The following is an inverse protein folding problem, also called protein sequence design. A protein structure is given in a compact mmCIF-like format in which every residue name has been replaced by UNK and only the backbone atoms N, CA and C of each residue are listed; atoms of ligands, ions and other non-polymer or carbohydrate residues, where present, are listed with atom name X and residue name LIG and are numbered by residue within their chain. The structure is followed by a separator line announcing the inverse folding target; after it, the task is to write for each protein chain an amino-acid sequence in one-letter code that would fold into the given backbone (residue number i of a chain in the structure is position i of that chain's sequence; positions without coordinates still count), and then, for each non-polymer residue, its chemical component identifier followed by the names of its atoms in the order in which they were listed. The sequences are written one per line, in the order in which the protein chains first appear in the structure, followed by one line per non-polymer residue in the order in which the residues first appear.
data_IF_293089623111
#
_entry.id   IF_293089623111
#
_cell.length_a   1.000
_cell.length_b   1.000
_cell.length_c   1.000
_cell.angle_alpha   90.00
_cell.angle_beta   90.00
_cell.angle_gamma   90.00
#
_symmetry.space_group_name_H-M   'P 1'
#
loop_
_entity.id
_entity.type
_entity.pdbx_description
1 polymer ?
#
# COMPACT_ATOMS: atom_id res chain seq x y z
N UNK A 1 -20.72 -10.76 -11.98
CA UNK A 1 -20.23 -10.44 -10.47
C UNK A 1 -19.19 -9.95 -10.51
N UNK A 2 -19.12 -8.53 -9.44
CA UNK A 2 -18.20 -7.84 -9.51
C UNK A 2 -17.40 -7.63 -8.34
N UNK A 3 -15.99 -8.26 -7.78
CA UNK A 3 -15.62 -9.18 -6.82
C UNK A 3 -15.56 -7.24 -6.07
N UNK A 4 -16.02 -7.03 -5.42
CA UNK A 4 -15.86 -5.06 -4.45
C UNK A 4 -15.44 -5.71 -3.18
N UNK A 5 -13.99 -4.93 -3.18
CA UNK A 5 -13.50 -5.31 -1.70
C UNK A 5 -14.22 -4.56 -0.71
N UNK A 6 -14.28 -4.73 0.76
CA UNK A 6 -15.51 -4.34 1.60
C UNK A 6 -13.48 -3.88 2.54
N UNK A 7 -13.64 -2.05 2.58
CA UNK A 7 -12.89 -1.83 3.79
C UNK A 7 -13.65 -1.18 4.75
N UNK A 8 -12.43 -1.51 6.09
CA UNK A 8 -12.82 -1.16 7.40
C UNK A 8 -12.21 0.36 7.86
N UNK A 9 -12.63 1.31 8.22
CA UNK A 9 -11.68 2.28 8.96
C UNK A 9 -10.90 2.02 10.09
N UNK A 10 -9.20 1.85 9.39
CA UNK A 10 -8.08 1.64 10.31
C UNK A 10 -8.13 2.33 11.58
N UNK A 11 -8.83 2.69 12.67
CA UNK A 11 -8.26 3.15 13.60
C UNK A 11 -7.17 3.50 13.80
N UNK A 12 -6.54 4.44 14.02
CA UNK A 12 -5.82 5.15 14.87
C UNK A 12 -4.64 4.61 15.75
N UNK A 13 -5.24 3.88 16.10
CA UNK A 13 -4.72 2.86 17.64
C UNK A 13 -3.62 2.03 17.08
N UNK A 14 -4.34 1.22 15.76
CA UNK A 14 -4.28 0.12 14.97
C UNK A 14 -3.21 0.07 13.98
N UNK A 15 -3.20 1.40 13.87
CA UNK A 15 -2.15 1.94 12.59
C UNK A 15 -0.47 1.56 12.78
N UNK A 16 0.27 0.59 12.23
CA UNK A 16 1.75 0.81 12.25
C UNK A 16 2.31 1.91 12.60
N UNK A 17 3.51 1.78 14.15
CA UNK A 17 4.04 3.10 14.07
C UNK A 17 5.52 2.33 13.88
N UNK A 18 6.61 3.27 13.55
CA UNK A 18 7.86 3.38 13.71
C UNK A 18 8.71 4.67 14.43
N UNK A 19 8.60 4.38 15.71
CA UNK A 19 8.88 5.81 16.32
C UNK A 19 10.50 6.44 16.22
N UNK A 20 11.19 5.76 15.06
CA UNK A 20 12.61 6.01 15.22
C UNK A 20 12.84 6.35 14.42
N UNK A 21 11.60 5.57 13.39
CA UNK A 21 11.39 6.45 11.45
C UNK A 21 12.77 5.30 10.96
N UNK A 22 13.30 4.44 11.54
CA UNK A 22 14.37 3.57 10.76
C UNK A 22 13.67 2.25 10.21
N UNK A 23 12.78 1.84 10.41
CA UNK A 23 12.32 0.61 10.39
C UNK A 23 13.00 -0.44 11.01
N UNK A 24 13.87 -0.51 12.05
CA UNK A 24 14.15 -1.64 12.70
C UNK A 24 13.10 -2.86 13.55
N UNK A 25 12.20 -1.38 13.99
CA UNK A 25 10.94 -2.64 14.20
C UNK A 25 10.03 -3.58 13.34
N UNK A 26 10.04 -2.79 12.07
CA UNK A 26 9.08 -3.27 10.97
C UNK A 26 9.38 -4.29 10.42
N UNK A 27 8.68 -5.21 10.37
CA UNK A 27 8.26 -6.92 9.83
C UNK A 27 6.95 -6.31 8.03
N UNK A 28 7.79 -7.00 6.92
CA UNK A 28 7.23 -6.98 5.66
C UNK A 28 6.96 -8.28 5.70
N UNK A 29 5.70 -8.57 5.42
CA UNK A 29 5.11 -9.90 3.88
C UNK A 29 4.26 -9.73 3.03
N UNK A 30 5.32 -10.53 1.96
CA UNK A 30 4.40 -10.05 0.65
C UNK A 30 3.04 -11.11 0.65
N UNK A 31 2.25 -10.53 0.02
CA UNK A 31 1.03 -11.20 0.04
C UNK A 31 0.85 -11.79 -1.46
N UNK A 32 0.06 -11.01 -2.47
CA UNK A 32 -0.95 -11.16 -3.72
C UNK A 32 0.56 -11.25 -4.59
N UNK A 33 1.03 -11.89 -5.73
CA UNK A 33 1.72 -11.06 -6.65
C UNK A 33 1.21 -11.70 -7.83
N UNK A 34 1.75 -10.71 -8.85
CA UNK A 34 1.39 -10.52 -10.45
C UNK A 34 1.17 -9.27 -11.06
N UNK A 35 0.67 -9.31 -11.98
CA UNK A 35 0.67 -8.31 -12.84
C UNK A 35 0.57 -8.73 -14.63
N UNK A 36 0.98 -7.59 -15.82
CA UNK A 36 0.68 -8.44 -17.09
C UNK A 36 2.43 -9.49 -16.94
N UNK A 37 2.48 -10.43 -17.94
CA UNK A 37 3.03 -11.33 -17.85
C UNK A 37 4.63 -11.36 -18.16
N UNK A 38 5.33 -11.97 -17.55
CA UNK A 38 5.02 -12.55 -16.68
C UNK A 38 6.06 -12.18 -15.33
N UNK A 39 5.26 -11.61 -14.17
CA UNK A 39 5.74 -10.55 -13.27
C UNK A 39 5.52 -11.16 -11.94
N UNK A 40 6.55 -11.15 -11.35
CA UNK A 40 6.32 -11.81 -9.53
C UNK A 40 6.21 -11.29 -8.54
N UNK A 41 6.15 -9.10 -8.91
CA UNK A 41 5.74 -8.26 -7.99
C UNK A 41 4.70 -8.65 -7.15
N UNK A 42 4.87 -8.24 -5.97
CA UNK A 42 3.86 -8.26 -4.73
C UNK A 42 2.84 -7.21 -5.18
N UNK A 43 1.39 -7.60 -5.54
CA UNK A 43 0.27 -6.86 -5.75
C UNK A 43 -0.26 -6.37 -4.28
N UNK A 44 0.27 -6.67 -3.07
CA UNK A 44 0.44 -5.91 -1.53
C UNK A 44 1.15 -6.38 -0.38
N UNK A 45 1.44 -5.80 0.19
CA UNK A 45 2.48 -5.96 1.27
C UNK A 45 1.75 -5.64 2.82
N UNK A 46 2.10 -6.35 3.54
CA UNK A 46 1.67 -6.49 5.07
C UNK A 46 2.87 -5.56 5.35
N UNK A 47 2.43 -4.73 6.56
CA UNK A 47 3.12 -4.09 7.25
C UNK A 47 3.18 -4.57 9.11
N UNK A 48 4.14 -4.94 9.78
CA UNK A 48 3.56 -5.34 11.00
C UNK A 48 5.20 -4.33 11.64
N UNK A 49 4.24 -3.55 12.87
CA UNK A 49 5.29 -3.33 13.86
C UNK A 49 5.33 -3.93 14.56
N UNK A 50 6.40 -3.61 16.00
CA UNK A 50 7.24 -4.08 16.76
C UNK A 50 5.80 -4.68 17.59
N UNK A 51 4.90 -3.89 17.83
CA UNK A 51 3.47 -4.30 18.83
C UNK A 51 2.62 -4.95 18.03
N UNK A 52 3.04 -5.42 16.99
CA UNK A 52 1.70 -6.19 16.28
C UNK A 52 0.69 -5.99 15.66
N UNK A 53 0.49 -4.11 15.51
CA UNK A 53 0.06 -3.57 15.01
C UNK A 53 -0.02 -3.63 13.27
N UNK A 54 -1.22 -3.73 12.16
CA UNK A 54 -0.67 -4.10 11.16
C UNK A 54 -1.69 -3.65 10.23
N UNK A 55 -1.17 -3.27 8.70
CA UNK A 55 -2.22 -2.54 7.86
C UNK A 55 -1.06 -3.30 6.21
N UNK A 56 -2.16 -3.04 5.12
CA UNK A 56 -1.88 -3.61 4.07
C UNK A 56 -1.67 -2.33 3.20
N UNK A 57 -0.35 -2.62 2.30
CA UNK A 57 -0.23 -1.37 1.39
C UNK A 57 -0.16 -1.86 0.23
N UNK A 58 -0.64 -1.28 -0.94
CA UNK A 58 -0.94 -2.03 -2.07
C UNK A 58 -0.12 -0.42 -2.94
N UNK A 59 0.21 -1.24 -4.58
CA UNK A 59 0.86 -0.47 -5.44
C UNK A 59 -0.04 0.89 -5.90
N UNK A 60 -0.32 2.11 -6.23
CA UNK A 60 -0.80 2.74 -7.13
C UNK A 60 -1.18 2.52 -8.43
N UNK A 61 -2.56 2.23 -8.78
CA UNK A 61 -3.00 1.50 -9.74
C UNK A 61 -3.91 2.47 -10.29
N UNK A 62 -3.63 2.78 -12.14
CA UNK A 62 -4.73 3.31 -12.75
C UNK A 62 -5.10 2.41 -13.67
N UNK A 63 -6.29 2.33 -14.29
CA UNK A 63 -7.17 1.34 -15.29
C UNK A 63 -6.72 0.18 -15.16
N UNK A 64 -6.39 -0.26 -13.94
CA UNK A 64 -5.84 -1.62 -13.49
C UNK A 64 -4.07 -2.13 -13.72
N UNK A 65 -3.65 -1.11 -14.08
CA UNK A 65 -1.94 -0.95 -13.85
C UNK A 65 -1.39 -0.31 -12.72
N UNK A 66 -0.29 -1.28 -12.90
CA UNK A 66 0.81 -0.84 -11.69
C UNK A 66 1.54 0.41 -12.29
N UNK A 67 1.15 2.08 -11.37
CA UNK A 67 2.05 2.99 -12.34
C UNK A 67 2.94 3.81 -11.25
N UNK A 68 4.08 4.18 -12.00
CA UNK A 68 4.83 5.04 -10.71
C UNK A 68 4.46 6.54 -10.94
N UNK A 69 4.73 7.06 -9.88
CA UNK A 69 4.37 8.20 -9.04
C UNK A 69 5.26 9.39 -9.65
N UNK A 70 5.07 10.39 -11.13
CA UNK A 70 5.95 11.01 -11.09
C UNK A 70 6.09 12.80 -10.84
N UNK A 71 5.85 12.72 -9.51
CA UNK A 71 5.49 13.83 -9.11
C UNK A 71 4.02 14.89 -9.11
N UNK A 72 4.08 15.78 -7.93
CA UNK A 72 2.93 16.50 -8.36
C UNK A 72 2.88 17.97 -9.19
N UNK A 73 2.06 17.72 -10.65
CA UNK A 73 2.10 19.27 -10.97
C UNK A 73 0.77 19.80 -11.01
N UNK A 74 1.40 20.87 -10.46
CA UNK A 74 -0.40 21.97 -10.29
C UNK A 74 -0.88 21.85 -11.97
N UNK A 75 -2.38 21.25 -11.54
CA UNK A 75 -3.58 22.37 -12.61
C UNK A 75 -3.23 23.19 -13.17
N UNK A 76 -3.18 24.12 -14.14
CA UNK A 76 -2.73 25.56 -14.72
C UNK A 76 -4.64 26.19 -14.30
N UNK A 77 -5.25 25.34 -14.60
CA UNK A 77 -7.22 25.82 -14.73
C UNK A 77 -7.78 25.94 -13.38
N UNK A 78 -6.95 25.60 -12.31
CA UNK A 78 -7.54 25.70 -10.91
C UNK A 78 -7.61 26.84 -9.75
N UNK A 79 -7.72 28.36 -10.27
CA UNK A 79 -8.81 29.30 -9.15
C UNK A 79 -9.53 29.96 -9.56
#
# INVERSE_FOLDING_TARGET
MKLTHKFAELMPEKRPQDPNLDGTGLRFETMEHGGEYPDTMPQAIKLIDAEGRSCIYVPITQDGKVVDSQDYSFDPEGW
#
